data_IF_740830478745
#
_entry.id   IF_740830478745
#
_cell.length_a   1.000
_cell.length_b   1.000
_cell.length_c   1.000
_cell.angle_alpha   90.00
_cell.angle_beta   90.00
_cell.angle_gamma   90.00
#
_symmetry.space_group_name_H-M   'P 1'
#
loop_
_entity.id
_entity.type
_entity.pdbx_description
1 polymer ?
#
# COMPACT_ATOMS: atom_id res chain seq x y z
N UNK A 1 53.95 -30.88 39.20
CA UNK A 1 54.26 -29.86 38.11
C UNK A 1 53.17 -29.56 37.18
N UNK A 2 52.66 -29.14 37.47
CA UNK A 2 51.47 -27.95 36.48
C UNK A 2 50.93 -28.85 35.24
N UNK A 3 49.76 -29.35 35.23
CA UNK A 3 48.77 -29.40 34.15
C UNK A 3 48.04 -28.21 33.69
N UNK A 4 48.48 -28.06 32.24
CA UNK A 4 48.13 -27.09 31.36
C UNK A 4 47.10 -27.08 31.08
N UNK A 5 45.76 -26.69 31.53
CA UNK A 5 44.09 -26.90 31.08
C UNK A 5 44.00 -25.38 29.73
N UNK A 6 43.91 -26.48 28.53
CA UNK A 6 43.62 -25.24 27.20
C UNK A 6 42.18 -25.45 27.13
N UNK A 7 41.51 -24.31 27.68
CA UNK A 7 39.86 -23.83 27.66
C UNK A 7 40.15 -23.54 26.12
N UNK A 8 39.33 -24.52 25.44
CA UNK A 8 38.70 -24.12 24.04
C UNK A 8 37.37 -23.33 24.42
N UNK A 9 37.27 -21.77 23.73
CA UNK A 9 36.56 -20.71 23.16
C UNK A 9 35.76 -21.11 22.14
N UNK A 10 34.83 -21.75 22.38
CA UNK A 10 34.22 -21.54 20.71
C UNK A 10 33.42 -20.62 20.77
N UNK A 11 33.53 -19.31 20.04
CA UNK A 11 32.38 -18.46 19.95
C UNK A 11 31.99 -18.70 18.55
N UNK A 12 30.46 -18.99 18.76
CA UNK A 12 29.84 -19.46 18.17
C UNK A 12 28.77 -17.76 17.66
N UNK A 13 29.00 -17.53 16.85
CA UNK A 13 28.64 -16.39 15.49
C UNK A 13 27.78 -16.67 15.46
N UNK A 14 26.61 -15.97 16.35
CA UNK A 14 25.02 -15.92 15.54
C UNK A 14 25.12 -14.30 14.21
N UNK A 15 24.65 -15.25 13.11
CA UNK A 15 24.18 -14.47 11.83
C UNK A 15 22.87 -14.20 12.17
N UNK A 16 22.72 -12.83 12.75
CA UNK A 16 21.76 -12.12 12.82
C UNK A 16 21.38 -11.70 11.46
N UNK A 17 20.33 -12.70 10.49
CA UNK A 17 19.50 -12.36 9.50
C UNK A 17 19.17 -11.16 9.85
N UNK A 18 19.80 -9.99 8.96
CA UNK A 18 19.10 -8.53 8.69
C UNK A 18 18.08 -9.25 7.45
N UNK A 19 16.82 -9.15 8.22
CA UNK A 19 15.24 -9.11 7.79
C UNK A 19 15.46 -7.44 6.89
N UNK A 20 16.12 -6.96 5.54
CA UNK A 20 15.96 -5.87 4.91
C UNK A 20 14.42 -5.60 4.52
N UNK A 21 14.35 -4.95 5.49
CA UNK A 21 12.72 -4.39 5.53
C UNK A 21 12.46 -3.45 4.22
N UNK A 22 12.01 -4.26 3.64
CA UNK A 22 11.41 -4.33 2.02
C UNK A 22 10.37 -3.35 2.31
N UNK A 23 10.77 -2.14 2.22
CA UNK A 23 9.48 -1.34 2.05
C UNK A 23 8.80 -1.52 0.53
N UNK A 24 7.34 -3.03 1.23
CA UNK A 24 6.62 -3.39 0.25
C UNK A 24 6.09 -2.05 -0.64
N UNK A 25 6.93 -1.49 -1.63
CA UNK A 25 6.03 -0.31 -2.49
C UNK A 25 4.73 -0.85 -3.11
N UNK A 26 3.76 -0.02 -2.83
CA UNK A 26 2.43 -0.37 -3.16
C UNK A 26 2.68 -0.21 -4.91
N UNK A 27 1.88 -1.81 -5.21
CA UNK A 27 1.60 -2.21 -6.98
C UNK A 27 0.51 -1.52 -7.68
N UNK A 28 0.53 -0.79 -8.41
CA UNK A 28 0.03 -0.54 -9.79
C UNK A 28 -0.61 -1.25 -10.46
N UNK A 29 -2.50 -0.92 -10.06
CA UNK A 29 -2.91 -1.56 -10.65
C UNK A 29 -3.21 -2.47 -12.58
N UNK A 30 -2.57 -1.09 -12.86
CA UNK A 30 -2.76 -0.57 -14.36
C UNK A 30 -1.05 -1.21 -15.37
N UNK A 31 -0.17 -1.45 -13.78
CA UNK A 31 0.91 -1.84 -14.91
C UNK A 31 2.00 -3.19 -13.82
N UNK A 32 0.89 -3.59 -12.81
CA UNK A 32 1.71 -4.64 -12.30
C UNK A 32 1.93 -5.91 -12.77
N UNK A 33 2.71 -6.93 -12.99
CA UNK A 33 2.91 -8.11 -13.99
C UNK A 33 2.04 -9.50 -12.64
N UNK A 34 1.99 -10.24 -13.98
CA UNK A 34 1.00 -11.31 -13.47
C UNK A 34 2.58 -11.73 -12.19
N UNK A 35 3.07 -12.21 -11.88
CA UNK A 35 4.12 -12.21 -10.57
C UNK A 35 3.95 -11.49 -10.02
N UNK A 36 3.92 -10.22 -9.52
CA UNK A 36 3.98 -9.15 -8.66
C UNK A 36 2.10 -9.30 -8.18
N UNK A 37 1.26 -9.79 -9.15
CA UNK A 37 -0.01 -9.75 -8.51
C UNK A 37 -0.28 -11.07 -7.72
N UNK A 38 0.25 -12.15 -8.17
CA UNK A 38 0.85 -13.71 -7.98
C UNK A 38 0.93 -13.47 -6.48
N UNK A 39 2.15 -12.04 -6.20
CA UNK A 39 2.73 -11.98 -4.87
C UNK A 39 1.43 -11.90 -3.92
N UNK A 40 0.46 -11.11 -4.24
CA UNK A 40 0.03 -10.48 -2.99
C UNK A 40 -0.84 -11.54 -2.25
N UNK A 41 -1.26 -11.66 -0.95
CA UNK A 41 -1.66 -12.28 -0.22
C UNK A 41 -3.34 -12.21 -0.11
N UNK A 42 -3.75 -13.10 -0.35
CA UNK A 42 -5.15 -13.12 -0.40
C UNK A 42 -5.40 -13.40 -2.19
N UNK A 43 -4.67 -12.93 -3.14
CA UNK A 43 -4.92 -12.95 -4.50
C UNK A 43 -4.70 -14.86 -5.00
N UNK A 44 -6.10 -14.81 -5.92
CA UNK A 44 -5.78 -16.41 -6.49
C UNK A 44 -5.16 -15.93 -8.18
N UNK A 45 -4.79 -16.82 -8.94
CA UNK A 45 -5.20 -16.74 -10.46
C UNK A 45 -6.25 -16.50 -11.15
N UNK A 46 -7.71 -16.19 -10.46
CA UNK A 46 -8.74 -16.34 -10.96
C UNK A 46 -8.82 -14.63 -11.18
N UNK A 47 -8.32 -13.99 -9.96
CA UNK A 47 -8.38 -12.49 -9.51
C UNK A 47 -6.91 -11.98 -10.31
N UNK A 48 -6.05 -12.40 -10.69
CA UNK A 48 -5.09 -11.82 -10.85
C UNK A 48 -5.57 -11.66 -12.60
N UNK A 49 -6.06 -12.80 -13.34
CA UNK A 49 -6.44 -12.84 -14.58
C UNK A 49 -7.99 -11.62 -15.00
N UNK A 50 -8.06 -11.84 -13.89
CA UNK A 50 -9.41 -10.55 -14.03
C UNK A 50 -8.69 -9.50 -14.18
N UNK A 51 -7.87 -8.64 -13.02
CA UNK A 51 -7.08 -7.48 -13.00
C UNK A 51 -6.75 -7.54 -14.25
N UNK A 52 -5.82 -8.32 -14.86
CA UNK A 52 -5.14 -8.37 -16.29
C UNK A 52 -6.00 -7.96 -17.51
N UNK A 53 -7.13 -8.96 -17.57
CA UNK A 53 -7.80 -8.69 -18.63
C UNK A 53 -9.14 -7.28 -18.28
N UNK A 54 -9.13 -6.74 -17.22
CA UNK A 54 -9.64 -5.24 -17.10
C UNK A 54 -9.07 -4.18 -17.23
N UNK A 55 -7.92 -4.33 -17.57
CA UNK A 55 -6.97 -2.99 -17.48
C UNK A 55 -7.25 -2.24 -18.83
N UNK A 56 -7.11 -1.17 -19.25
CA UNK A 56 -7.08 0.07 -18.43
C UNK A 56 -8.09 0.49 -17.37
N UNK A 57 -7.71 0.30 -15.91
CA UNK A 57 -8.70 0.91 -14.86
C UNK A 57 -8.57 2.66 -14.79
N UNK A 58 -9.84 3.25 -14.96
CA UNK A 58 -9.72 4.96 -14.90
C UNK A 58 -9.47 5.03 -13.62
N UNK A 59 -10.46 4.67 -12.98
CA UNK A 59 -10.42 5.13 -11.30
C UNK A 59 -9.96 3.53 -10.32
N UNK A 60 -9.83 3.63 -8.84
CA UNK A 60 -9.96 2.99 -7.98
C UNK A 60 -11.41 2.68 -7.76
N UNK A 61 -12.54 2.73 -8.23
CA UNK A 61 -13.88 2.48 -7.64
C UNK A 61 -13.76 1.30 -9.19
N UNK A 62 -13.24 1.78 -10.38
CA UNK A 62 -13.53 0.65 -11.58
C UNK A 62 -12.59 -0.45 -10.98
N UNK A 63 -11.31 -0.42 -10.79
CA UNK A 63 -10.94 -2.03 -10.03
C UNK A 63 -11.89 -2.31 -8.76
N UNK A 64 -12.13 -1.68 -8.20
CA UNK A 64 -13.04 -2.39 -7.23
C UNK A 64 -14.83 -2.55 -7.35
N UNK A 65 -15.22 -2.20 -8.45
CA UNK A 65 -16.49 -2.94 -9.02
C UNK A 65 -16.08 -4.28 -9.72
N UNK A 66 -15.04 -4.47 -10.18
CA UNK A 66 -14.33 -6.03 -10.84
C UNK A 66 -14.52 -6.85 -9.31
N UNK A 67 -13.48 -6.39 -8.27
CA UNK A 67 -13.25 -7.32 -7.08
C UNK A 67 -14.39 -7.68 -6.51
N UNK A 68 -15.35 -6.54 -5.91
CA UNK A 68 -16.16 -6.49 -4.72
C UNK A 68 -16.78 -7.82 -5.47
N UNK A 69 -17.31 -8.07 -6.38
CA UNK A 69 -18.00 -9.52 -6.46
C UNK A 69 -17.58 -10.29 -6.38
N UNK A 70 -16.22 -10.68 -6.39
CA UNK A 70 -15.68 -11.87 -5.76
C UNK A 70 -15.36 -12.60 -4.55
N UNK A 71 -15.07 -11.22 -3.51
CA UNK A 71 -14.35 -10.77 -2.51
C UNK A 71 -15.57 -10.23 -1.70
N UNK A 72 -14.89 -10.30 0.05
CA UNK A 72 -15.66 -9.35 1.20
C UNK A 72 -14.94 -8.21 1.73
N UNK A 73 -15.51 -7.08 1.84
CA UNK A 73 -14.57 -5.88 2.00
C UNK A 73 -13.54 -6.14 2.89
N UNK A 74 -13.55 -6.90 4.22
CA UNK A 74 -12.34 -7.29 4.49
C UNK A 74 -11.34 -8.00 3.72
N UNK A 75 -11.35 -8.86 2.69
CA UNK A 75 -10.32 -8.90 1.62
C UNK A 75 -9.76 -8.37 0.70
N UNK A 76 -10.73 -7.27 0.22
CA UNK A 76 -10.58 -6.21 -0.33
C UNK A 76 -9.71 -4.69 0.08
N UNK A 77 -10.08 -5.01 1.52
CA UNK A 77 -8.70 -3.71 1.86
C UNK A 77 -7.28 -4.38 2.42
N UNK A 78 -7.51 -5.72 2.49
CA UNK A 78 -6.35 -6.20 2.33
C UNK A 78 -5.34 -6.59 1.35
N UNK A 79 -6.02 -6.68 -0.30
CA UNK A 79 -5.49 -6.25 -1.14
C UNK A 79 -5.14 -4.60 -1.41
N UNK A 80 -6.11 -4.11 -0.99
CA UNK A 80 -5.78 -2.70 -1.38
C UNK A 80 -4.66 -1.94 -0.25
N UNK A 81 -4.27 -2.50 0.56
CA UNK A 81 -2.89 -2.27 1.68
C UNK A 81 -1.40 -2.47 0.43
N UNK A 82 -2.31 -3.21 -0.53
CA UNK A 82 -0.43 -3.84 -1.36
C UNK A 82 -1.01 -3.45 -3.08
N UNK A 83 -2.42 -2.88 -3.68
CA UNK A 83 -3.02 -2.65 -5.07
C UNK A 83 -3.57 -1.72 -4.89
N UNK A 84 -3.23 -0.93 -5.81
CA UNK A 84 -4.07 0.97 -6.18
C UNK A 84 -4.26 0.87 -7.58
N UNK A 85 -5.17 2.08 -7.98
CA UNK A 85 -5.32 2.71 -8.67
C UNK A 85 -4.74 4.29 -8.43
N UNK A 86 -3.69 5.03 -9.12
CA UNK A 86 -3.41 6.26 -8.64
C UNK A 86 -4.76 7.58 -8.63
N UNK A 87 -4.81 7.65 -7.38
CA UNK A 87 -5.63 8.31 -6.79
C UNK A 87 -5.47 10.20 -7.52
N UNK A 88 -6.10 10.47 -7.91
CA UNK A 88 -5.73 12.25 -8.24
C UNK A 88 -6.45 13.17 -7.70
N UNK A 89 -5.33 13.52 -6.59
CA UNK A 89 -5.53 14.55 -5.41
C UNK A 89 -6.37 15.27 -5.66
N UNK A 90 -6.55 16.26 -7.09
CA UNK A 90 -7.69 17.34 -7.18
C UNK A 90 -9.06 16.76 -8.14
N UNK A 91 -9.38 15.32 -8.54
CA UNK A 91 -10.06 14.79 -9.24
C UNK A 91 -10.97 13.58 -8.59
N UNK A 92 -10.18 13.12 -7.86
CA UNK A 92 -10.58 11.85 -7.23
C UNK A 92 -12.21 11.48 -6.24
N UNK A 93 -13.02 11.02 -6.33
CA UNK A 93 -13.97 11.14 -5.88
C UNK A 93 -13.60 10.27 -4.51
N UNK A 94 -14.68 10.92 -3.65
CA UNK A 94 -14.83 10.47 -1.83
C UNK A 94 -14.88 8.80 -1.66
N UNK A 95 -15.77 8.46 -2.63
CA UNK A 95 -15.98 7.02 -2.77
C UNK A 95 -14.60 6.15 -3.35
N UNK A 96 -13.77 6.61 -4.25
CA UNK A 96 -12.35 5.99 -4.47
C UNK A 96 -11.50 6.51 -3.33
N UNK A 97 -11.63 7.78 -2.45
CA UNK A 97 -10.26 7.53 -1.37
C UNK A 97 -10.67 6.92 -0.07
N UNK A 98 -11.90 6.56 0.01
CA UNK A 98 -12.30 5.40 1.21
C UNK A 98 -11.91 4.33 0.94
N UNK A 99 -11.59 3.78 -0.93
CA UNK A 99 -10.64 2.55 -0.79
C UNK A 99 -9.30 2.50 -0.52
N UNK A 100 -8.70 3.93 0.26
CA UNK A 100 -7.65 3.46 0.93
C UNK A 100 -7.66 2.84 2.37
N UNK A 101 -6.89 1.37 2.89
CA UNK A 101 -7.02 1.08 3.60
C UNK A 101 -7.25 1.95 5.20
N UNK A 102 -8.10 2.04 5.75
CA UNK A 102 -8.23 2.83 6.82
C UNK A 102 -8.87 4.43 7.05
N UNK A 103 -9.01 4.38 5.88
CA UNK A 103 -9.99 6.25 5.14
C UNK A 103 -11.23 5.93 5.31
N UNK A 104 -11.82 6.70 6.29
CA UNK A 104 -13.51 6.55 6.36
C UNK A 104 -13.82 8.16 6.14
N UNK A 105 -15.20 8.30 6.01
CA UNK A 105 -15.76 9.42 4.95
C UNK A 105 -15.03 10.76 5.62
N UNK A 106 -14.82 11.23 6.96
CA UNK A 106 -14.34 11.89 7.47
C UNK A 106 -13.20 12.31 7.12
N UNK A 107 -12.14 11.69 6.78
CA UNK A 107 -11.03 11.90 6.01
C UNK A 107 -10.69 12.13 4.50
N UNK A 108 -11.92 10.83 3.72
CA UNK A 108 -11.75 11.27 2.50
C UNK A 108 -12.42 12.72 2.16
N UNK A 109 -13.30 13.20 3.56
CA UNK A 109 -13.28 14.76 3.07
C UNK A 109 -12.58 15.78 3.42
N UNK A 110 -11.62 15.46 4.16
CA UNK A 110 -10.58 16.33 4.30
C UNK A 110 -9.60 16.47 3.12
N UNK A 111 -9.62 15.44 2.25
CA UNK A 111 -8.98 15.15 1.21
C UNK A 111 -9.52 16.36 -0.08
N UNK A 112 -11.11 16.23 -0.04
CA UNK A 112 -11.53 17.10 -0.99
C UNK A 112 -11.57 19.22 -0.50
N UNK A 113 -11.81 19.33 0.88
CA UNK A 113 -11.68 20.28 1.56
C UNK A 113 -10.69 20.84 1.00
N UNK A 114 -9.92 20.52 0.44
CA UNK A 114 -8.04 21.41 0.71
C UNK A 114 -8.09 21.56 -1.12
N UNK A 115 -8.79 21.13 -1.94
CA UNK A 115 -8.80 21.09 -3.65
C UNK A 115 -8.70 22.31 -3.59
N UNK A 116 -7.80 23.12 -4.62
CA UNK A 116 -7.35 22.37 -5.61
C UNK A 116 -5.64 22.48 -4.69
N UNK A 117 -5.12 21.01 -4.70
CA UNK A 117 -3.96 20.94 -3.79
C UNK A 117 -2.77 21.34 -5.09
N UNK A 118 -1.71 22.08 -4.98
CA UNK A 118 -0.66 22.73 -6.04
C UNK A 118 0.55 22.20 -5.69
N UNK A 119 0.45 21.36 -4.73
CA UNK A 119 2.45 20.57 -4.17
C UNK A 119 1.88 19.44 -3.20
N UNK A 120 2.79 18.29 -3.53
CA UNK A 120 2.91 17.56 -2.38
C UNK A 120 3.33 17.89 -1.30
N UNK A 121 4.14 19.07 -1.04
CA UNK A 121 3.87 19.70 0.31
C UNK A 121 2.64 20.32 0.70
N UNK A 122 1.90 20.58 0.07
CA UNK A 122 0.36 21.04 0.43
C UNK A 122 -0.39 20.37 0.79
N UNK A 123 0.01 18.68 0.49
CA UNK A 123 -1.00 18.05 0.86
C UNK A 123 -0.19 17.41 2.32
N UNK A 124 1.23 16.99 2.11
CA UNK A 124 1.80 16.96 3.49
C UNK A 124 0.89 18.07 4.47
N UNK A 125 1.31 19.24 4.74
CA UNK A 125 0.68 19.93 5.90
C UNK A 125 -0.44 20.18 5.90
N UNK A 126 -1.61 19.93 5.33
CA UNK A 126 -3.28 20.23 4.70
C UNK A 126 -3.61 18.87 5.93
N UNK A 127 -3.46 17.47 5.45
CA UNK A 127 -3.65 16.07 6.07
C UNK A 127 -2.67 16.15 7.29
N UNK A 128 -1.94 16.65 7.07
CA UNK A 128 -0.94 16.29 8.55
C UNK A 128 -1.65 17.11 9.40
N UNK A 129 -2.40 17.65 9.77
CA UNK A 129 -3.16 18.39 10.80
C UNK A 129 -3.88 17.45 11.90
N UNK A 130 -4.66 16.28 10.79
CA UNK A 130 -5.34 15.13 11.01
C UNK A 130 -4.88 13.59 11.44
N UNK A 131 -3.85 13.57 10.73
CA UNK A 131 -3.17 12.32 11.28
C UNK A 131 -1.77 12.56 11.28
N UNK A 132 -1.07 11.35 12.04
CA UNK A 132 0.44 11.69 11.82
C UNK A 132 1.34 11.57 10.98
N UNK A 133 2.68 12.17 10.79
CA UNK A 133 3.56 12.13 9.78
C UNK A 133 3.93 10.34 8.85
N UNK A 134 3.40 9.55 9.75
CA UNK A 134 3.81 7.84 8.96
C UNK A 134 2.68 8.03 7.93
N UNK A 135 1.23 8.19 8.84
CA UNK A 135 0.34 7.94 7.86
C UNK A 135 -0.34 9.13 6.67
N UNK A 136 0.31 10.20 7.28
CA UNK A 136 0.63 11.14 5.94
C UNK A 136 1.56 10.59 4.91
N UNK A 137 2.53 10.12 5.19
CA UNK A 137 3.18 9.38 4.21
C UNK A 137 3.06 8.06 3.88
N UNK A 138 1.87 7.30 4.08
CA UNK A 138 1.00 6.31 3.87
C UNK A 138 0.11 6.74 3.01
N UNK A 139 -0.47 7.86 2.81
CA UNK A 139 -1.58 8.79 1.95
C UNK A 139 -0.88 9.06 0.69
N UNK A 140 0.23 9.54 0.61
CA UNK A 140 1.12 9.82 -0.18
C UNK A 140 1.39 8.75 -1.59
N UNK A 141 1.45 7.46 -0.78
CA UNK A 141 1.44 6.40 -1.94
C UNK A 141 0.48 6.24 -2.48
N UNK A 142 -0.70 6.44 -2.17
CA UNK A 142 -1.95 6.25 -2.92
C UNK A 142 -1.99 7.38 -3.82
N UNK A 143 -1.80 8.76 -3.87
CA UNK A 143 -2.26 10.02 -4.86
C UNK A 143 -1.11 10.65 -5.52
N UNK A 144 -1.47 11.34 -6.12
CA UNK A 144 -0.76 11.56 -7.64
C UNK A 144 -1.24 12.94 -7.56
N UNK A 145 -0.36 13.99 -8.00
CA UNK A 145 -0.50 15.37 -8.20
C UNK A 145 -0.67 15.51 -9.82
N UNK A 146 -1.63 16.32 -10.13
CA UNK A 146 -1.76 16.30 -11.77
C UNK A 146 -1.79 17.97 -12.58
#
# INVERSE_FOLDING_TARGET
MLLKNTIFTSLLLILMSITSVNAQSLLNANTASESELSGIPNINNEVVQLIINSRPFATFGDLNNQLSNLMSDNELEGIYANLFVPLKLNSASDDDIQLIPGVGSRMAHEFEEYRPYTSMDQFRREIGKYVDEDEVARYEMYVILE
#
